data_IF_832433427496
#
_entry.id   IF_832433427496
#
_cell.length_a   1.000
_cell.length_b   1.000
_cell.length_c   1.000
_cell.angle_alpha   90.00
_cell.angle_beta   90.00
_cell.angle_gamma   90.00
#
_symmetry.space_group_name_H-M   'P 1'
#
loop_
_entity.id
_entity.type
_entity.pdbx_description
1 polymer ?
#
# COMPACT_ATOMS: atom_id res chain seq x y z
N UNK A 1 42.39 5.55 -20.81
CA UNK A 1 41.87 6.20 -20.44
C UNK A 1 40.82 5.96 -21.24
N UNK A 2 39.60 5.29 -21.06
CA UNK A 2 38.62 5.69 -21.97
C UNK A 2 37.66 7.05 -21.74
N UNK A 3 37.69 7.44 -22.69
CA UNK A 3 36.83 8.96 -22.36
C UNK A 3 35.50 8.72 -21.89
N UNK A 4 35.04 9.13 -20.56
CA UNK A 4 34.03 8.95 -20.16
C UNK A 4 33.13 9.64 -20.90
N UNK A 5 31.89 9.52 -21.70
CA UNK A 5 31.02 10.01 -22.60
C UNK A 5 30.57 11.61 -22.01
N UNK A 6 30.43 12.63 -22.23
CA UNK A 6 29.68 13.98 -21.54
C UNK A 6 28.48 13.72 -21.24
N UNK A 7 27.84 14.18 -20.19
CA UNK A 7 26.60 14.42 -19.45
C UNK A 7 25.71 14.52 -20.95
N UNK A 8 25.76 15.81 -21.96
CA UNK A 8 25.38 15.93 -23.02
C UNK A 8 24.96 14.56 -23.92
N UNK A 9 26.28 14.11 -24.11
CA UNK A 9 26.18 13.03 -25.24
C UNK A 9 24.89 12.10 -24.40
N UNK A 10 25.74 11.88 -23.15
CA UNK A 10 24.37 10.54 -22.66
C UNK A 10 23.03 11.10 -22.72
N UNK A 11 22.98 12.79 -22.39
CA UNK A 11 21.00 13.22 -22.07
C UNK A 11 20.52 12.96 -23.53
N UNK A 12 21.30 13.30 -24.80
CA UNK A 12 20.93 12.99 -26.18
C UNK A 12 20.63 11.57 -26.36
N UNK A 13 21.27 10.63 -26.12
CA UNK A 13 21.52 8.99 -26.33
C UNK A 13 19.90 8.80 -25.50
N UNK A 14 20.01 8.55 -24.11
CA UNK A 14 18.53 8.45 -23.51
C UNK A 14 17.40 9.14 -23.61
N UNK A 15 17.68 10.26 -24.40
CA UNK A 15 16.29 10.85 -25.00
C UNK A 15 15.83 10.16 -26.28
N UNK A 16 16.76 9.92 -27.15
CA UNK A 16 16.84 9.32 -28.23
C UNK A 16 16.29 7.58 -28.00
N UNK A 17 16.74 7.13 -27.01
CA UNK A 17 16.38 5.95 -26.09
C UNK A 17 14.82 6.04 -25.81
N UNK A 18 14.50 7.01 -25.97
CA UNK A 18 12.96 7.01 -25.04
C UNK A 18 13.04 6.98 -23.67
N UNK A 19 14.30 7.52 -22.72
CA UNK A 19 14.31 7.44 -21.25
C UNK A 19 14.15 8.81 -21.04
N UNK A 20 13.22 9.68 -20.42
CA UNK A 20 13.00 10.41 -19.38
C UNK A 20 14.37 11.15 -18.39
N UNK A 21 15.36 11.22 -19.43
CA UNK A 21 16.34 11.61 -18.38
C UNK A 21 16.50 13.50 -18.34
N UNK A 22 16.97 13.63 -17.42
CA UNK A 22 16.89 15.31 -16.40
C UNK A 22 18.08 15.02 -16.16
N UNK A 23 18.84 16.75 -15.96
CA UNK A 23 20.09 17.03 -14.89
C UNK A 23 19.31 16.79 -13.22
N UNK A 24 20.71 16.54 -12.93
CA UNK A 24 20.85 15.92 -11.29
C UNK A 24 21.74 16.75 -10.64
N UNK A 25 20.98 17.12 -9.07
CA UNK A 25 22.36 17.39 -8.11
C UNK A 25 22.62 16.36 -7.35
N UNK A 26 23.84 15.89 -7.69
CA UNK A 26 24.64 14.75 -7.63
C UNK A 26 24.40 14.53 -5.71
N UNK A 27 25.17 15.50 -4.50
CA UNK A 27 24.92 15.29 -3.59
C UNK A 27 23.44 14.80 -2.94
N UNK A 28 22.45 15.63 -3.21
CA UNK A 28 20.96 15.27 -3.25
C UNK A 28 19.96 14.39 -3.96
N UNK A 29 20.71 13.78 -5.07
CA UNK A 29 20.01 12.75 -5.81
C UNK A 29 18.89 12.89 -6.37
N UNK A 30 18.59 14.88 -6.63
CA UNK A 30 17.37 14.63 -6.93
C UNK A 30 17.39 15.67 -8.40
N UNK A 31 16.62 16.08 -9.20
CA UNK A 31 16.80 17.03 -10.33
C UNK A 31 16.85 18.33 -10.15
N UNK A 32 18.29 18.88 -10.64
CA UNK A 32 18.92 20.30 -10.34
C UNK A 32 17.76 21.73 -10.94
N UNK A 33 16.72 20.50 -12.10
CA UNK A 33 15.82 22.03 -12.17
C UNK A 33 14.08 21.93 -11.53
N UNK A 34 13.74 23.07 -11.54
CA UNK A 34 12.34 23.16 -10.44
C UNK A 34 11.38 22.74 -10.57
N UNK A 35 10.57 22.91 -10.87
CA UNK A 35 9.12 21.80 -11.32
C UNK A 35 9.45 20.61 -11.96
N UNK A 36 9.97 19.53 -11.26
CA UNK A 36 10.78 18.64 -12.37
C UNK A 36 9.02 17.52 -12.52
N UNK A 37 8.38 17.69 -11.62
CA UNK A 37 7.28 16.97 -11.74
C UNK A 37 6.09 16.50 -12.97
N UNK A 38 5.99 17.60 -13.75
CA UNK A 38 5.94 17.74 -15.12
C UNK A 38 5.99 16.93 -15.84
N UNK A 39 7.66 16.51 -15.90
CA UNK A 39 8.33 15.12 -16.36
C UNK A 39 7.94 13.90 -16.12
N UNK A 40 7.02 13.57 -15.17
CA UNK A 40 6.13 12.12 -14.97
C UNK A 40 4.91 12.43 -15.19
N UNK A 41 4.64 13.13 -16.61
CA UNK A 41 3.92 12.65 -18.05
C UNK A 41 4.16 12.88 -18.88
N UNK A 42 5.20 13.64 -19.38
CA UNK A 42 5.91 14.19 -20.46
C UNK A 42 7.27 13.99 -20.75
N UNK A 43 7.78 14.07 -21.53
CA UNK A 43 9.67 14.01 -21.50
C UNK A 43 9.91 15.76 -21.99
N UNK A 44 11.29 15.86 -21.49
CA UNK A 44 12.01 17.03 -21.40
C UNK A 44 12.03 17.34 -23.26
N UNK A 45 11.96 18.55 -23.37
CA UNK A 45 12.42 19.03 -25.05
C UNK A 45 14.06 18.75 -25.56
N UNK A 46 14.30 18.67 -26.55
CA UNK A 46 15.80 19.55 -27.16
C UNK A 46 15.83 20.43 -26.28
N UNK A 47 15.13 21.81 -26.98
CA UNK A 47 15.51 22.92 -26.50
C UNK A 47 15.07 23.18 -24.47
N UNK A 48 14.75 22.50 -23.84
CA UNK A 48 14.76 22.34 -22.18
C UNK A 48 16.36 21.65 -22.09
N UNK A 49 16.31 20.96 -22.74
CA UNK A 49 17.95 20.06 -22.32
C UNK A 49 19.55 20.50 -22.56
N UNK A 50 18.91 21.46 -24.42
CA UNK A 50 20.05 22.54 -24.40
C UNK A 50 20.14 23.93 -23.87
N UNK A 51 19.06 24.46 -22.51
CA UNK A 51 19.36 25.73 -22.05
C UNK A 51 19.83 25.01 -20.32
N UNK A 52 19.86 24.16 -19.67
CA UNK A 52 20.54 23.14 -18.79
C UNK A 52 21.56 23.15 -19.25
N UNK A 53 22.38 22.08 -20.04
CA UNK A 53 23.32 22.28 -20.62
C UNK A 53 24.50 23.37 -20.60
N UNK A 54 23.79 24.65 -20.71
CA UNK A 54 24.50 26.18 -20.49
C UNK A 54 24.82 26.37 -19.29
N UNK A 55 23.82 25.44 -17.72
CA UNK A 55 24.22 25.83 -16.70
C UNK A 55 25.07 24.69 -15.62
N UNK A 56 26.34 23.88 -17.10
CA UNK A 56 27.14 23.12 -16.87
C UNK A 56 26.41 21.95 -15.75
N UNK A 57 25.74 20.96 -15.90
CA UNK A 57 25.02 19.65 -14.92
C UNK A 57 26.22 19.06 -14.90
N UNK A 58 26.04 18.62 -13.18
CA UNK A 58 27.27 17.66 -13.06
C UNK A 58 27.27 16.15 -12.84
N UNK A 59 25.95 15.98 -13.21
CA UNK A 59 24.93 14.38 -12.65
C UNK A 59 23.58 14.79 -14.03
N UNK A 60 23.27 13.43 -13.92
CA UNK A 60 22.51 13.14 -14.81
C UNK A 60 21.13 12.07 -14.52
N UNK A 61 20.06 12.33 -14.26
CA UNK A 61 19.28 11.04 -13.51
C UNK A 61 17.96 10.54 -14.47
N UNK A 62 17.34 10.00 -14.66
CA UNK A 62 16.19 9.50 -15.07
C UNK A 62 14.67 8.92 -14.55
N UNK A 63 13.80 9.39 -14.92
CA UNK A 63 12.82 9.20 -14.48
C UNK A 63 12.31 8.02 -14.94
N UNK A 64 12.09 7.07 -13.74
CA UNK A 64 10.83 5.64 -14.19
C UNK A 64 10.04 5.58 -14.23
N UNK A 65 8.93 4.86 -14.94
CA UNK A 65 7.80 4.45 -15.21
C UNK A 65 7.39 4.54 -16.88
N UNK A 66 6.14 5.48 -16.85
CA UNK A 66 5.40 5.29 -18.09
C UNK A 66 6.39 6.69 -19.10
N UNK A 67 6.78 7.79 -18.37
CA UNK A 67 7.69 8.39 -19.17
C UNK A 67 9.15 8.16 -20.18
N UNK A 68 9.64 6.85 -19.30
CA UNK A 68 10.50 5.85 -19.65
C UNK A 68 9.95 4.86 -20.17
N UNK A 69 9.03 4.38 -21.54
CA UNK A 69 8.46 3.25 -21.48
C UNK A 69 8.60 1.83 -20.77
N UNK A 70 7.77 2.20 -19.55
CA UNK A 70 8.08 1.39 -18.32
C UNK A 70 9.43 0.71 -18.04
N UNK A 71 10.49 2.02 -17.92
CA UNK A 71 11.68 1.57 -17.24
C UNK A 71 11.57 1.30 -15.89
N UNK A 72 12.22 0.11 -14.78
CA UNK A 72 12.38 0.08 -14.12
C UNK A 72 13.26 -0.50 -13.05
N UNK A 73 13.87 -0.07 -12.27
CA UNK A 73 15.35 -0.24 -11.37
C UNK A 73 14.73 -1.52 -10.07
N UNK A 74 16.08 -2.31 -10.44
CA UNK A 74 16.47 -2.74 -8.86
C UNK A 74 17.59 -1.71 -8.08
N UNK A 75 17.02 -1.32 -7.12
CA UNK A 75 18.29 -0.92 -6.45
C UNK A 75 18.55 -1.84 -5.35
N UNK A 76 19.93 -1.82 -5.10
CA UNK A 76 20.87 -2.71 -4.02
C UNK A 76 21.29 -2.17 -3.48
N UNK A 77 20.79 -1.47 -1.82
CA UNK A 77 21.37 -0.54 -1.30
C UNK A 77 22.56 -1.84 -0.21
N UNK A 78 23.04 -0.63 0.72
CA UNK A 78 23.72 -1.25 1.91
C UNK A 78 25.28 -1.68 1.11
N UNK A 79 25.30 -1.22 0.54
CA UNK A 79 26.62 -1.88 -0.56
C UNK A 79 26.87 -2.71 -1.13
N UNK A 80 25.21 -3.33 -1.79
CA UNK A 80 24.67 -4.29 -2.63
C UNK A 80 24.65 -5.79 -1.94
N UNK A 81 25.10 -6.29 -0.78
CA UNK A 81 25.63 -6.93 -0.05
C UNK A 81 24.56 -8.03 -0.57
N UNK A 82 23.18 -7.94 -0.83
CA UNK A 82 22.36 -9.22 -1.42
C UNK A 82 22.57 -9.08 -2.94
N UNK A 83 23.19 -8.54 -3.51
CA UNK A 83 23.35 -8.41 -5.28
C UNK A 83 24.03 -10.30 -5.99
N UNK A 84 24.88 -10.53 -5.46
CA UNK A 84 25.51 -11.56 -5.41
C UNK A 84 24.07 -12.94 -5.13
N UNK A 85 23.96 -12.89 -4.35
CA UNK A 85 22.80 -13.89 -3.41
C UNK A 85 21.49 -13.66 -4.86
N UNK A 86 21.16 -12.38 -4.77
CA UNK A 86 20.08 -11.82 -5.92
C UNK A 86 20.21 -12.79 -7.20
N UNK A 87 21.47 -12.39 -7.31
CA UNK A 87 22.10 -12.42 -9.30
C UNK A 87 21.83 -14.09 -9.25
N UNK A 88 22.90 -15.03 -8.55
CA UNK A 88 23.06 -16.37 -8.69
C UNK A 88 21.15 -17.07 -8.24
N UNK A 89 20.41 -16.10 -7.83
CA UNK A 89 19.05 -17.13 -7.76
C UNK A 89 18.03 -16.41 -9.16
N UNK A 90 18.80 -15.60 -10.28
CA UNK A 90 18.01 -15.33 -11.57
C UNK A 90 18.38 -16.70 -12.06
N UNK A 91 17.88 -16.92 -13.72
CA UNK A 91 18.27 -17.88 -14.49
C UNK A 91 19.51 -16.75 -15.20
N UNK A 92 20.44 -17.99 -16.12
CA UNK A 92 21.29 -17.20 -17.21
C UNK A 92 20.66 -15.92 -18.09
N UNK A 93 19.45 -16.72 -18.79
CA UNK A 93 18.65 -16.28 -19.72
C UNK A 93 18.60 -14.74 -19.55
N UNK A 94 18.22 -14.64 -17.66
CA UNK A 94 17.39 -13.25 -17.57
C UNK A 94 19.29 -12.46 -17.17
N UNK A 95 19.61 -12.83 -16.71
CA UNK A 95 21.24 -12.04 -16.06
C UNK A 95 21.59 -11.41 -17.90
N UNK A 96 21.24 -11.69 -18.94
CA UNK A 96 21.70 -11.66 -19.88
C UNK A 96 21.34 -10.22 -21.01
N UNK A 97 20.05 -10.32 -20.67
CA UNK A 97 19.19 -9.15 -20.69
C UNK A 97 19.12 -7.88 -20.12
N UNK A 98 19.76 -7.86 -18.95
CA UNK A 98 19.58 -7.02 -18.00
C UNK A 98 21.08 -5.72 -18.14
N UNK A 99 20.52 -4.49 -17.86
CA UNK A 99 21.93 -3.35 -17.71
C UNK A 99 22.10 -3.48 -16.02
N UNK A 100 23.35 -3.38 -15.89
CA UNK A 100 23.79 -3.11 -14.32
C UNK A 100 24.61 -2.27 -14.58
N UNK A 101 24.79 -1.30 -13.37
CA UNK A 101 25.49 -0.24 -13.21
C UNK A 101 25.70 -0.22 -11.53
N UNK A 102 27.10 -0.21 -11.03
CA UNK A 102 27.38 0.04 -9.66
C UNK A 102 27.40 1.70 -9.67
N UNK A 103 26.99 2.03 -8.32
CA UNK A 103 26.81 3.40 -7.42
C UNK A 103 27.84 3.51 -6.51
N UNK A 104 27.71 4.87 -6.21
CA UNK A 104 29.03 5.49 -5.40
C UNK A 104 29.11 4.84 -4.14
N UNK A 105 27.81 4.18 -3.60
CA UNK A 105 27.66 3.65 -2.07
C UNK A 105 28.82 2.24 -2.67
N UNK A 106 29.18 1.63 -3.54
CA UNK A 106 29.44 0.23 -3.43
C UNK A 106 28.29 -0.94 -4.29
N UNK A 107 26.88 0.15 -4.31
CA UNK A 107 25.83 -0.90 -4.68
C UNK A 107 25.84 -0.94 -5.80
N UNK A 108 24.33 -1.21 -6.57
CA UNK A 108 24.16 -1.73 -8.21
C UNK A 108 22.82 -1.65 -8.39
N UNK A 109 22.44 -0.55 -9.51
CA UNK A 109 21.16 -0.70 -10.10
C UNK A 109 21.04 -2.08 -11.03
N UNK A 110 20.28 -2.43 -11.31
CA UNK A 110 19.46 -3.04 -12.17
C UNK A 110 18.47 -2.78 -12.91
N UNK A 111 18.52 -2.49 -14.41
CA UNK A 111 17.93 -1.59 -15.16
C UNK A 111 16.93 -2.57 -16.31
N UNK A 112 16.26 -2.16 -16.48
CA UNK A 112 15.15 -3.08 -16.90
C UNK A 112 13.82 -2.09 -17.71
N UNK A 113 12.94 -2.45 -18.97
CA UNK A 113 12.00 -2.42 -19.42
C UNK A 113 10.65 -3.09 -19.02
N UNK A 114 9.27 -2.76 -18.82
CA UNK A 114 8.69 -4.10 -18.63
C UNK A 114 7.67 -3.84 -19.95
N UNK A 115 7.11 -4.50 -20.06
CA UNK A 115 6.26 -4.76 -21.32
C UNK A 115 4.45 -4.24 -20.91
N UNK A 116 4.53 -4.56 -19.56
CA UNK A 116 3.21 -4.12 -19.03
C UNK A 116 3.69 -2.75 -17.80
N UNK A 117 2.73 -1.68 -17.81
CA UNK A 117 2.65 -0.72 -17.04
C UNK A 117 3.50 -0.80 -15.41
N UNK A 118 4.82 -0.32 -14.67
CA UNK A 118 4.91 -0.71 -13.37
C UNK A 118 4.29 0.14 -11.98
N UNK A 119 3.73 -0.53 -11.52
CA UNK A 119 3.87 0.46 -10.19
C UNK A 119 4.97 1.60 -9.89
N UNK A 120 4.23 1.76 -8.41
CA UNK A 120 5.54 3.06 -7.85
C UNK A 120 6.70 2.26 -7.21
N UNK A 121 7.95 2.91 -6.68
CA UNK A 121 8.62 1.79 -5.50
C UNK A 121 8.15 0.65 -4.57
N UNK A 122 8.75 -0.18 -5.12
CA UNK A 122 8.17 -1.31 -3.94
C UNK A 122 9.71 -2.09 -3.53
N UNK A 123 9.57 -1.47 -1.97
CA UNK A 123 10.41 -2.52 -1.03
C UNK A 123 10.20 -3.82 -1.19
N UNK A 124 11.64 -4.43 -1.59
CA UNK A 124 11.50 -6.32 -1.81
C UNK A 124 12.62 -6.84 -0.70
N UNK A 125 13.38 -5.92 0.15
CA UNK A 125 14.26 -6.61 0.88
C UNK A 125 14.23 -5.81 1.84
N UNK A 126 14.24 -6.05 3.20
CA UNK A 126 14.43 -5.09 4.34
C UNK A 126 14.66 -6.12 5.46
N UNK A 127 15.89 -5.72 6.29
CA UNK A 127 16.49 -6.31 7.67
C UNK A 127 16.10 -5.27 8.65
N UNK A 128 15.60 -5.88 10.05
CA UNK A 128 15.85 -4.79 11.06
C UNK A 128 16.96 -5.18 11.62
N UNK A 129 17.81 -3.91 11.95
CA UNK A 129 18.84 -3.78 12.79
C UNK A 129 18.48 -3.17 14.09
N UNK A 130 18.41 -3.29 15.39
CA UNK A 130 18.16 -2.86 16.27
C UNK A 130 16.42 -2.45 15.86
N UNK A 131 16.14 -1.06 16.21
CA UNK A 131 14.78 -0.56 16.00
C UNK A 131 14.84 0.21 14.84
N UNK A 132 15.93 -0.11 13.96
CA UNK A 132 15.35 0.86 12.55
C UNK A 132 15.48 -0.44 11.31
N UNK A 133 14.27 -0.22 10.34
CA UNK A 133 14.22 -1.13 9.40
C UNK A 133 15.52 -0.61 8.50
N UNK A 134 16.22 -1.51 7.94
CA UNK A 134 16.68 -0.94 6.66
C UNK A 134 15.98 -1.61 5.23
N UNK A 135 16.02 -0.98 4.22
CA UNK A 135 16.17 -1.41 2.69
C UNK A 135 17.19 -1.91 1.88
N UNK A 136 17.28 -2.79 1.67
CA UNK A 136 18.45 -3.53 0.87
C UNK A 136 18.28 -3.76 -0.35
N UNK A 137 16.70 -3.89 -0.46
CA UNK A 137 16.68 -4.09 -2.35
C UNK A 137 15.09 -3.50 -2.12
N UNK A 138 14.98 -2.23 -3.16
CA UNK A 138 14.00 -1.94 -3.41
C UNK A 138 13.89 -1.65 -5.17
N UNK A 139 12.57 -1.40 -5.90
CA UNK A 139 12.27 -0.68 -7.08
C UNK A 139 12.51 0.86 -7.06
N UNK A 140 12.98 1.01 -8.37
CA UNK A 140 11.95 2.55 -8.75
C UNK A 140 11.02 2.34 -9.75
N UNK A 141 10.38 2.10 -9.56
CA UNK A 141 9.11 2.27 -10.38
C UNK A 141 8.43 3.63 -11.01
N UNK A 142 6.81 3.35 -11.32
CA UNK A 142 6.89 4.89 -11.60
C UNK A 142 6.83 5.89 -11.10
N UNK A 143 7.26 7.07 -11.16
CA UNK A 143 7.40 8.28 -10.31
C UNK A 143 8.86 8.17 -9.45
N UNK A 144 9.41 6.86 -9.60
CA UNK A 144 10.73 6.49 -9.05
C UNK A 144 11.86 7.29 -9.87
N UNK A 145 12.97 7.82 -9.31
CA UNK A 145 14.05 8.06 -10.34
C UNK A 145 15.48 7.79 -9.90
N UNK A 146 16.47 7.84 -10.46
CA UNK A 146 18.04 7.18 -10.41
C UNK A 146 19.19 8.12 -11.16
N UNK A 147 20.34 8.65 -10.18
CA UNK A 147 21.16 8.99 -10.90
C UNK A 147 22.04 7.94 -11.62
N UNK A 148 22.54 7.65 -12.70
CA UNK A 148 23.08 7.07 -13.85
C UNK A 148 24.10 7.16 -14.16
N UNK A 149 24.72 6.48 -14.56
CA UNK A 149 26.52 6.73 -15.62
C UNK A 149 25.61 7.64 -16.88
N UNK A 150 26.91 9.01 -16.66
CA UNK A 150 28.26 8.67 -16.62
C UNK A 150 28.31 9.67 -15.36
N UNK A 151 27.13 10.30 -14.48
CA UNK A 151 27.60 10.90 -13.47
C UNK A 151 28.73 10.56 -12.47
N UNK A 152 29.65 11.32 -12.04
CA UNK A 152 30.64 10.44 -11.68
C UNK A 152 30.68 9.93 -10.39
N UNK A 153 30.85 8.35 -10.51
CA UNK A 153 30.73 7.17 -9.23
C UNK A 153 30.00 6.15 -9.56
N UNK A 154 29.07 6.64 -10.65
CA UNK A 154 28.00 5.47 -11.55
C UNK A 154 28.92 4.85 -12.97
N UNK A 155 28.95 3.30 -12.69
CA UNK A 155 29.66 2.66 -13.59
C UNK A 155 28.77 1.45 -14.27
N UNK A 156 28.43 1.30 -15.83
CA UNK A 156 27.96 0.65 -16.30
C UNK A 156 29.35 -0.52 -16.30
N UNK A 157 28.69 -1.96 -15.76
CA UNK A 157 29.62 -3.34 -15.68
C UNK A 157 29.14 -3.84 -16.70
N UNK A 158 27.49 -3.92 -17.10
CA UNK A 158 26.85 -4.51 -18.08
C UNK A 158 25.35 -4.01 -18.36
N UNK A 159 26.01 -4.15 -20.10
CA UNK A 159 24.46 -3.65 -20.88
C UNK A 159 25.22 -2.28 -21.57
N UNK A 160 23.72 -1.63 -21.89
CA UNK A 160 23.53 -0.56 -22.89
C UNK A 160 22.25 0.37 -21.95
N UNK A 161 22.85 1.47 -21.26
CA UNK A 161 21.64 2.37 -20.43
C UNK A 161 20.31 2.35 -21.27
N UNK A 162 21.07 2.81 -22.58
CA UNK A 162 20.49 3.25 -23.67
C UNK A 162 19.12 2.57 -24.57
N UNK A 163 19.45 1.35 -24.42
CA UNK A 163 18.79 -0.14 -24.68
C UNK A 163 18.67 -1.30 -23.93
N UNK A 164 17.56 -0.47 -22.70
CA UNK A 164 17.03 -1.55 -21.96
C UNK A 164 16.35 -2.85 -22.33
N UNK A 165 16.63 -3.20 -22.37
CA UNK A 165 15.93 -5.01 -22.85
C UNK A 165 14.19 -4.77 -21.89
N UNK A 166 13.21 -5.40 -23.04
CA UNK A 166 12.37 -5.19 -22.33
C UNK A 166 11.33 -6.69 -22.01
N UNK A 167 11.52 -6.67 -20.64
CA UNK A 167 10.50 -7.85 -20.18
C UNK A 167 9.35 -8.28 -20.50
N UNK A 168 9.05 -9.53 -20.56
CA UNK A 168 7.62 -9.80 -20.41
C UNK A 168 7.14 -9.61 -18.37
N UNK A 169 6.13 -9.73 -18.57
CA UNK A 169 5.54 -9.43 -16.88
C UNK A 169 5.95 -10.66 -15.99
N UNK A 170 5.76 -11.92 -16.38
CA UNK A 170 6.74 -13.11 -15.95
C UNK A 170 7.87 -12.85 -15.87
N UNK A 171 8.86 -12.38 -16.59
CA UNK A 171 10.18 -12.36 -16.02
C UNK A 171 10.15 -11.46 -15.69
N UNK A 172 9.71 -10.18 -15.12
CA UNK A 172 9.77 -9.15 -14.49
C UNK A 172 9.57 -9.83 -12.76
N UNK A 173 8.29 -11.11 -12.85
CA UNK A 173 8.08 -11.68 -11.63
C UNK A 173 9.91 -12.40 -11.31
N UNK A 174 9.78 -13.49 -11.66
CA UNK A 174 11.20 -13.85 -11.44
C UNK A 174 12.27 -13.13 -10.70
N UNK A 175 12.54 -11.38 -11.40
CA UNK A 175 13.43 -10.52 -10.25
C UNK A 175 12.84 -10.11 -9.43
N UNK A 176 11.40 -9.76 -9.16
CA UNK A 176 11.22 -9.37 -7.93
C UNK A 176 11.05 -10.48 -7.05
N UNK A 177 10.73 -11.92 -7.02
CA UNK A 177 10.78 -12.99 -6.52
C UNK A 177 12.08 -13.34 -5.93
N UNK A 178 13.18 -13.40 -6.80
CA UNK A 178 14.70 -13.36 -6.37
C UNK A 178 14.86 -12.33 -5.44
N UNK A 179 14.38 -10.74 -5.19
CA UNK A 179 14.90 -10.18 -4.66
C UNK A 179 14.11 -10.55 -2.95
N UNK A 180 12.44 -10.88 -3.08
CA UNK A 180 11.76 -11.24 -1.80
C UNK A 180 12.26 -12.15 -1.30
N UNK A 181 12.51 -13.46 -1.74
CA UNK A 181 13.18 -14.82 -1.14
C UNK A 181 14.53 -14.12 -0.22
N UNK A 182 14.88 -13.27 -0.29
CA UNK A 182 16.24 -12.72 0.30
C UNK A 182 16.07 -11.59 1.43
N UNK A 183 14.25 -11.34 1.46
CA UNK A 183 14.22 -10.57 2.88
C UNK A 183 14.07 -11.33 4.22
N UNK A 184 14.08 -10.27 4.96
CA UNK A 184 14.31 -10.64 6.41
C UNK A 184 13.25 -9.81 7.33
N UNK A 185 12.40 -9.22 6.87
CA UNK A 185 11.64 -8.41 7.54
C UNK A 185 10.19 -8.37 7.02
N UNK A 186 9.39 -8.79 7.87
CA UNK A 186 7.57 -8.79 7.36
C UNK A 186 7.54 -7.69 7.87
N UNK A 187 6.68 -6.40 7.33
CA UNK A 187 6.42 -5.35 7.76
C UNK A 187 4.90 -6.01 8.92
N UNK A 188 4.25 -4.84 10.26
CA UNK A 188 3.50 -4.89 10.99
C UNK A 188 1.83 -4.98 10.11
N UNK A 189 1.11 -5.95 10.38
CA UNK A 189 0.02 -6.86 9.49
C UNK A 189 -0.90 -5.39 9.65
N UNK A 190 -1.39 -4.76 8.95
CA UNK A 190 -2.93 -4.08 8.60
C UNK A 190 -3.57 -4.91 9.13
N UNK A 191 -3.98 -4.64 10.50
CA UNK A 191 -5.58 -5.00 11.14
C UNK A 191 -6.38 -3.92 10.88
N UNK A 192 -7.71 -4.23 10.57
CA UNK A 192 -9.29 -3.66 10.56
C UNK A 192 -8.73 -3.08 11.99
N UNK A 193 -9.36 -1.81 11.99
CA UNK A 193 -9.82 -0.73 13.26
C UNK A 193 -9.76 -1.59 14.35
N UNK A 194 -8.66 -1.58 15.54
CA UNK A 194 -8.34 -1.94 16.87
C UNK A 194 -9.18 -1.15 17.31
N UNK A 195 -10.07 -1.76 18.43
CA UNK A 195 -11.19 -0.72 18.57
C UNK A 195 -9.97 -0.42 19.72
N UNK A 196 -10.11 1.11 19.90
CA UNK A 196 -9.75 1.95 21.08
C UNK A 196 -9.39 1.42 22.18
N UNK A 197 -8.03 0.76 22.65
CA UNK A 197 -7.47 0.45 24.23
C UNK A 197 -6.39 1.34 24.17
N UNK A 198 -6.97 2.83 23.93
CA UNK A 198 -6.18 4.15 24.85
C UNK A 198 -6.66 4.98 24.26
N UNK A 199 -7.88 5.53 24.46
CA UNK A 199 -7.80 7.41 24.44
C UNK A 199 -7.79 7.64 25.41
N UNK A 200 -7.34 8.66 25.75
CA UNK A 200 -7.27 9.62 26.81
C UNK A 200 -7.78 11.11 27.10
N UNK A 201 -9.14 10.50 27.53
CA UNK A 201 -9.83 11.38 27.73
C UNK A 201 -9.88 11.58 29.48
N UNK A 202 -8.72 12.90 28.97
CA UNK A 202 -9.08 13.61 30.70
C UNK A 202 -10.39 14.35 30.26
N UNK A 203 -11.12 13.54 31.12
CA UNK A 203 -12.29 14.14 32.15
C UNK A 203 -12.42 14.14 33.67
N UNK A 204 -13.00 14.83 34.06
CA UNK A 204 -12.44 15.50 35.58
C UNK A 204 -12.94 14.93 36.35
N UNK A 205 -12.83 14.50 37.32
CA UNK A 205 -12.71 13.19 38.37
C UNK A 205 -13.97 13.63 38.92
N UNK A 206 -14.98 12.70 39.49
CA UNK A 206 -15.68 12.50 40.58
C UNK A 206 -15.93 11.37 41.12
N UNK A 207 -15.49 11.22 42.58
CA UNK A 207 -15.64 10.48 43.17
C UNK A 207 -16.61 9.96 43.90
N UNK A 208 -17.19 8.33 43.64
CA UNK A 208 -18.09 7.44 44.53
C UNK A 208 -18.24 6.31 43.67
N UNK A 209 -18.11 5.05 44.15
CA UNK A 209 -18.05 3.75 44.51
C UNK A 209 -16.95 2.58 44.28
N UNK A 210 -16.65 1.85 45.16
CA UNK A 210 -15.64 0.72 45.25
C UNK A 210 -16.17 -0.47 44.72
N UNK A 211 -15.19 -1.53 44.07
CA UNK A 211 -15.60 -2.31 43.74
C UNK A 211 -15.65 -2.61 41.70
N UNK A 212 -14.49 -2.48 41.38
CA UNK A 212 -14.05 -3.28 40.05
C UNK A 212 -12.95 -4.26 40.07
N UNK A 213 -12.84 -5.64 40.28
CA UNK A 213 -11.76 -6.59 40.14
C UNK A 213 -11.33 -6.58 38.62
N UNK A 214 -10.33 -6.70 38.37
CA UNK A 214 -10.01 -7.10 37.04
C UNK A 214 -10.00 -8.27 36.35
N UNK A 215 -10.45 -8.36 35.14
CA UNK A 215 -10.20 -9.19 34.01
C UNK A 215 -9.74 -8.60 33.23
N UNK A 216 -8.75 -9.34 32.86
CA UNK A 216 -7.77 -8.91 31.38
C UNK A 216 -8.61 -9.73 30.21
N UNK A 217 -9.51 -8.87 29.54
CA UNK A 217 -10.06 -9.84 27.88
C UNK A 217 -8.78 -10.40 27.45
N UNK A 218 -9.55 -11.61 27.53
CA UNK A 218 -8.48 -12.46 26.48
C UNK A 218 -9.09 -12.14 24.91
N UNK A 219 -7.59 -11.92 24.32
CA UNK A 219 -7.86 -11.42 22.56
C UNK A 219 -8.65 -12.52 22.13
N UNK A 220 -9.17 -13.92 22.59
CA UNK A 220 -9.72 -14.79 22.03
C UNK A 220 -11.75 -14.52 21.78
N UNK A 221 -12.49 -13.32 22.71
CA UNK A 221 -13.52 -13.61 22.45
C UNK A 221 -13.83 -13.01 21.76
N UNK A 222 -13.18 -12.08 20.57
CA UNK A 222 -13.90 -10.81 19.32
C UNK A 222 -13.78 -12.08 18.05
N UNK A 223 -15.15 -12.44 17.28
CA UNK A 223 -15.12 -13.05 16.39
C UNK A 223 -13.92 -13.11 15.32
N UNK A 224 -13.61 -11.48 14.88
CA UNK A 224 -12.33 -11.13 13.72
C UNK A 224 -10.84 -12.06 14.85
N UNK A 225 -10.95 -12.23 16.03
CA UNK A 225 -9.44 -12.42 16.23
C UNK A 225 -9.05 -14.00 16.66
N UNK A 226 -10.79 -14.97 16.81
CA UNK A 226 -10.96 -15.74 16.58
C UNK A 226 -11.31 -16.27 14.88
N UNK A 227 -11.27 -16.07 14.53
CA UNK A 227 -11.11 -15.86 12.74
C UNK A 227 -9.73 -16.06 12.44
N UNK A 228 -8.90 -14.51 13.09
CA UNK A 228 -7.85 -14.92 12.39
C UNK A 228 -6.57 -15.76 13.31
N UNK A 229 -6.89 -16.47 14.34
CA UNK A 229 -6.85 -17.78 14.90
C UNK A 229 -7.02 -19.38 13.95
N UNK A 230 -8.31 -19.38 13.77
CA UNK A 230 -8.59 -20.67 12.65
C UNK A 230 -9.49 -20.55 11.32
N UNK A 231 -10.35 -19.45 11.46
CA UNK A 231 -10.29 -19.18 9.95
C UNK A 231 -9.73 -19.83 8.61
N UNK A 232 -10.82 -20.38 7.97
CA UNK A 232 -9.88 -20.58 6.95
C UNK A 232 -9.87 -19.62 5.84
N UNK A 233 -8.82 -18.86 5.91
CA UNK A 233 -8.42 -17.96 4.56
C UNK A 233 -8.13 -18.53 3.25
N UNK A 234 -7.44 -19.64 3.29
CA UNK A 234 -7.61 -20.09 2.10
C UNK A 234 -8.37 -20.09 1.14
N UNK A 235 -9.59 -20.93 1.76
CA UNK A 235 -11.58 -20.81 1.08
C UNK A 235 -11.52 -19.74 0.57
N UNK A 236 -11.45 -18.80 1.56
CA UNK A 236 -12.14 -17.00 1.20
C UNK A 236 -11.24 -16.71 0.05
N UNK A 237 -9.67 -16.76 -0.25
CA UNK A 237 -8.86 -16.60 -1.24
C UNK A 237 -9.64 -17.29 -2.73
N UNK A 238 -9.64 -18.41 -2.56
CA UNK A 238 -10.08 -19.76 -3.43
C UNK A 238 -11.57 -19.28 -4.22
N UNK A 239 -12.29 -18.86 -3.35
CA UNK A 239 -13.75 -18.85 -3.86
C UNK A 239 -13.96 -17.12 -4.69
N UNK A 240 -12.83 -16.21 -4.39
CA UNK A 240 -12.42 -15.00 -5.03
C UNK A 240 -11.76 -15.09 -5.85
N UNK A 241 -11.16 -16.22 -6.02
CA UNK A 241 -10.59 -16.58 -7.69
C UNK A 241 -9.30 -16.32 -7.72
N UNK A 242 -8.66 -16.59 -6.50
CA UNK A 242 -7.12 -16.45 -6.08
C UNK A 242 -6.89 -17.73 -6.59
N UNK A 243 -5.89 -18.38 -7.25
CA UNK A 243 -4.98 -19.62 -7.31
C UNK A 243 -3.91 -19.62 -6.19
N UNK A 244 -4.03 -20.82 -5.45
CA UNK A 244 -2.76 -21.32 -4.88
C UNK A 244 -1.88 -21.74 -5.65
N UNK A 245 -0.99 -21.66 -5.92
CA UNK A 245 0.44 -22.64 -6.62
C UNK A 245 0.91 -23.52 -5.98
N UNK A 246 0.87 -24.77 -5.49
CA UNK A 246 1.14 -25.85 -5.21
C UNK A 246 2.46 -26.50 -5.97
N UNK A 247 3.03 -26.42 -6.48
CA UNK A 247 3.87 -26.54 -7.67
C UNK A 247 5.33 -25.66 -7.23
N UNK A 248 5.08 -24.60 -6.36
CA UNK A 248 6.02 -23.58 -5.56
C UNK A 248 5.83 -23.66 -3.97
N UNK A 249 6.96 -24.20 -3.32
CA UNK A 249 6.89 -24.37 -2.02
C UNK A 249 8.12 -23.25 -1.48
N UNK A 250 7.84 -22.34 -0.76
CA UNK A 250 8.99 -21.28 -0.84
C UNK A 250 10.18 -21.94 0.85
N UNK A 251 11.17 -21.53 0.34
CA UNK A 251 12.21 -22.03 1.68
C UNK A 251 11.75 -22.15 2.96
N UNK A 252 11.00 -21.33 3.38
CA UNK A 252 10.56 -21.00 4.86
C UNK A 252 8.97 -21.20 5.16
N UNK A 253 8.22 -22.13 4.12
CA UNK A 253 6.95 -22.38 4.43
C UNK A 253 5.75 -22.04 3.85
N UNK A 254 6.59 -20.71 2.86
CA UNK A 254 5.45 -19.88 2.31
C UNK A 254 4.46 -20.58 1.41
N UNK A 255 3.46 -20.21 1.29
CA UNK A 255 2.10 -20.86 0.31
C UNK A 255 2.17 -19.35 -0.87
N UNK A 256 2.57 -19.38 -2.14
CA UNK A 256 2.48 -18.23 -3.14
C UNK A 256 1.01 -18.50 -3.67
N UNK A 257 0.59 -17.50 -3.95
CA UNK A 257 -0.76 -17.07 -4.81
C UNK A 257 -1.24 -16.12 -6.02
N UNK A 258 -1.69 -16.54 -6.71
CA UNK A 258 -1.82 -15.81 -8.08
C UNK A 258 -3.60 -14.85 -7.74
N UNK A 259 -3.33 -13.90 -8.11
CA UNK A 259 -4.65 -12.68 -8.57
C UNK A 259 -4.92 -13.21 -9.04
N UNK A 260 -6.98 -13.48 -9.04
CA UNK A 260 -7.65 -13.32 -10.60
C UNK A 260 -7.40 -12.95 -11.89
N UNK A 261 -7.51 -13.39 -13.19
CA UNK A 261 -7.00 -12.61 -14.04
C UNK A 261 -5.58 -12.94 -14.90
N UNK A 262 -4.66 -13.36 -14.20
CA UNK A 262 -3.09 -13.23 -14.30
C UNK A 262 -3.07 -14.82 -14.77
N UNK A 263 -1.97 -14.80 -15.84
CA UNK A 263 -2.02 -15.84 -16.49
C UNK A 263 -0.92 -16.98 -15.95
N UNK A 264 0.35 -16.65 -15.35
CA UNK A 264 1.08 -16.82 -14.83
C UNK A 264 1.70 -15.95 -13.59
N UNK A 265 2.22 -16.90 -12.78
CA UNK A 265 3.22 -16.43 -11.62
C UNK A 265 2.73 -16.18 -10.55
N UNK A 266 2.95 -15.65 -9.80
CA UNK A 266 2.03 -15.23 -8.02
C UNK A 266 1.64 -13.84 -8.16
N UNK A 267 1.05 -12.96 -6.80
CA UNK A 267 0.65 -11.90 -6.91
C UNK A 267 1.02 -11.61 -5.33
N UNK A 268 0.54 -12.94 -4.69
CA UNK A 268 0.86 -12.58 -3.02
C UNK A 268 1.63 -13.83 -2.36
N UNK A 269 1.67 -13.81 -1.23
CA UNK A 269 2.43 -15.22 0.05
C UNK A 269 1.37 -15.03 0.45
N UNK A 270 0.83 -16.44 1.13
CA UNK A 270 0.47 -16.45 2.82
C UNK A 270 1.40 -17.24 3.19
N UNK A 271 1.96 -16.94 4.69
CA UNK A 271 2.65 -17.13 5.71
C UNK A 271 2.14 -17.23 6.65
N UNK A 272 2.76 -18.57 7.45
CA UNK A 272 2.41 -18.65 9.07
C UNK A 272 3.80 -18.26 9.56
N UNK A 273 3.38 -17.10 10.92
CA UNK A 273 4.25 -16.22 11.59
C UNK A 273 3.68 -16.88 12.80
N UNK A 274 4.34 -17.27 14.04
CA UNK A 274 4.67 -16.95 15.35
C UNK A 274 3.32 -16.50 15.91
N UNK A 275 3.11 -14.90 15.03
CA UNK A 275 2.18 -14.14 15.54
C UNK A 275 0.87 -14.17 14.58
N UNK A 276 0.52 -15.37 13.42
CA UNK A 276 -0.68 -15.43 12.74
C UNK A 276 0.09 -15.67 11.82
N UNK A 277 -1.21 -16.05 10.92
CA UNK A 277 -1.01 -16.47 9.49
C UNK A 277 -1.21 -14.60 8.75
N UNK A 278 0.27 -14.53 7.72
CA UNK A 278 -0.08 -13.12 7.16
C UNK A 278 -0.66 -13.50 5.54
N UNK A 279 -1.37 -12.88 5.06
CA UNK A 279 -1.52 -12.35 3.66
C UNK A 279 -0.61 -11.82 2.95
N UNK A 280 0.67 -11.53 2.14
CA UNK A 280 1.23 -10.54 1.79
C UNK A 280 0.88 -10.24 0.34
N UNK A 281 0.38 -9.04 0.05
CA UNK A 281 0.27 -8.60 -1.33
C UNK A 281 1.10 -7.71 -1.78
N UNK A 282 1.79 -8.75 -3.18
CA UNK A 282 2.40 -7.53 -3.97
C UNK A 282 2.23 -6.79 -5.04
N UNK A 283 1.17 -7.46 -5.69
CA UNK A 283 0.70 -6.52 -6.94
C UNK A 283 0.06 -5.44 -6.60
N UNK A 284 0.01 -4.49 -7.78
CA UNK A 284 -0.72 -3.23 -8.17
C UNK A 284 -2.36 -3.83 -8.23
N UNK A 285 -2.13 -4.67 -8.85
CA UNK A 285 -3.29 -4.94 -9.49
C UNK A 285 -4.16 -6.16 -8.89
N UNK A 286 -4.13 -5.92 -7.66
CA UNK A 286 -4.42 -7.08 -6.65
C UNK A 286 -6.14 -6.50 -5.91
N UNK A 287 -6.89 -5.42 -6.71
CA UNK A 287 -7.78 -4.66 -5.92
C UNK A 287 -8.82 -6.79 -4.99
N UNK A 288 -9.30 -6.18 -4.22
CA UNK A 288 -9.21 -4.63 -3.13
C UNK A 288 -7.92 -4.80 -2.30
N UNK A 289 -6.64 -5.35 -2.53
CA UNK A 289 -5.68 -5.60 -1.76
C UNK A 289 -4.97 -4.11 -2.29
N UNK A 290 -4.28 -3.37 -1.04
CA UNK A 290 -3.25 -2.40 -1.64
C UNK A 290 -1.60 -3.00 -1.73
N UNK A 291 -1.09 -2.54 -2.68
CA UNK A 291 0.45 -3.52 -2.95
C UNK A 291 1.54 -3.09 -2.07
N UNK A 292 2.42 -4.27 -1.33
CA UNK A 292 3.07 -4.16 -0.26
C UNK A 292 2.39 -4.10 1.04
N UNK A 293 1.62 -4.86 0.99
CA UNK A 293 0.76 -4.96 2.14
C UNK A 293 0.06 -6.18 2.76
N UNK A 294 0.45 -6.53 4.11
CA UNK A 294 0.39 -7.55 4.61
C UNK A 294 -1.03 -7.62 5.71
N UNK A 295 -1.90 -8.16 5.29
CA UNK A 295 -3.48 -9.01 5.54
C UNK A 295 -3.21 -9.77 6.79
N UNK A 296 -3.82 -9.70 8.33
CA UNK A 296 -4.67 -10.71 8.86
C UNK A 296 -5.91 -11.52 8.02
N UNK A 297 -6.17 -12.61 8.20
CA UNK A 297 -6.96 -13.39 8.23
C UNK A 297 -8.59 -12.50 7.75
N UNK A 298 -8.71 -11.94 8.89
CA UNK A 298 -9.76 -11.40 9.26
C UNK A 298 -9.99 -10.14 8.10
N UNK A 299 -8.73 -9.10 8.12
CA UNK A 299 -8.94 -8.40 7.03
C UNK A 299 -8.75 -8.42 5.59
N UNK A 300 -8.47 -10.17 4.87
CA UNK A 300 -8.54 -10.63 3.99
C UNK A 300 -10.30 -11.17 3.56
N UNK A 301 -10.81 -11.38 4.88
CA UNK A 301 -12.18 -12.13 4.43
C UNK A 301 -13.12 -10.15 4.54
N UNK A 302 -12.30 -9.76 5.12
CA UNK A 302 -13.37 -8.21 5.33
C UNK A 302 -13.72 -7.64 4.11
N UNK A 303 -12.29 -7.21 3.23
CA UNK A 303 -11.94 -7.03 2.38
C UNK A 303 -12.92 -7.72 0.72
N UNK A 304 -12.49 -8.78 1.17
CA UNK A 304 -13.45 -9.92 -0.34
C UNK A 304 -14.83 -10.07 0.27
N UNK A 305 -15.30 -10.21 1.09
CA UNK A 305 -16.54 -10.38 1.34
C UNK A 305 -17.66 -9.24 1.64
N UNK A 306 -16.89 -8.20 2.52
CA UNK A 306 -17.86 -7.20 2.78
C UNK A 306 -17.81 -5.59 2.37
N UNK A 307 -16.26 -5.64 1.26
CA UNK A 307 -15.77 -4.49 0.70
C UNK A 307 -15.27 -3.66 1.55
N UNK A 308 -14.79 -4.34 2.67
CA UNK A 308 -13.98 -3.23 3.98
C UNK A 308 -14.89 -2.89 4.77
N UNK A 309 -16.27 -3.27 4.98
CA UNK A 309 -16.74 -3.44 6.38
C UNK A 309 -16.47 -4.20 7.63
N UNK A 310 -15.91 -4.02 8.05
CA UNK A 310 -15.07 -4.62 9.17
C UNK A 310 -16.00 -4.36 10.56
N UNK A 311 -17.82 -4.12 10.87
CA UNK A 311 -18.30 -4.02 11.58
C UNK A 311 -19.47 -5.66 10.83
N UNK A 312 -19.56 -5.32 9.77
CA UNK A 312 -20.55 -6.50 8.64
C UNK A 312 -20.08 -7.90 8.53
N UNK A 313 -18.32 -7.46 8.54
CA UNK A 313 -17.20 -8.91 8.89
C UNK A 313 -17.63 -9.33 10.15
N UNK A 314 -17.53 -8.79 10.79
CA UNK A 314 -17.59 -9.58 12.53
C UNK A 314 -19.16 -9.57 12.69
N UNK A 315 -19.99 -9.66 12.37
CA UNK A 315 -21.51 -10.13 12.57
C UNK A 315 -21.57 -11.46 11.75
N UNK A 316 -21.16 -11.16 10.40
CA UNK A 316 -20.95 -12.27 9.82
C UNK A 316 -20.49 -13.54 10.39
N UNK A 317 -18.95 -13.03 10.94
CA UNK A 317 -18.53 -14.14 11.53
C UNK A 317 -18.91 -14.70 12.52
N UNK A 318 -19.89 -13.71 13.68
CA UNK A 318 -19.90 -14.48 14.63
C UNK A 318 -21.58 -15.14 14.42
N UNK A 319 -22.64 -14.92 13.27
CA UNK A 319 -23.45 -15.82 12.81
C UNK A 319 -22.49 -17.59 12.60
N UNK A 320 -21.57 -17.51 11.76
CA UNK A 320 -20.49 -18.64 11.13
C UNK A 320 -20.31 -19.27 11.99
N UNK A 321 -20.05 -18.77 13.90
CA UNK A 321 -19.90 -19.32 15.05
C UNK A 321 -18.51 -19.37 15.51
N UNK A 322 -17.81 -17.55 14.84
CA UNK A 322 -16.69 -17.51 15.59
C UNK A 322 -17.11 -16.07 16.59
N UNK A 323 -15.81 -16.61 17.73
CA UNK A 323 -15.83 -15.40 18.58
C UNK A 323 -16.99 -15.95 20.25
N UNK A 324 -16.32 -15.84 21.13
CA UNK A 324 -17.05 -16.13 22.41
C UNK A 324 -18.71 -15.96 22.05
N UNK A 325 -19.91 -16.88 22.77
CA UNK A 325 -21.03 -16.39 23.29
C UNK A 325 -20.92 -16.04 25.29
N UNK A 326 -20.76 -15.25 25.28
CA UNK A 326 -21.05 -14.67 26.69
C UNK A 326 -22.79 -15.45 27.45
N UNK A 327 -22.32 -16.55 27.49
CA UNK A 327 -24.01 -17.42 28.45
C UNK A 327 -23.40 -17.52 29.17
N UNK A 328 -23.35 -16.01 30.10
CA UNK A 328 -23.16 -16.31 31.92
C UNK A 328 -24.35 -15.17 32.50
N UNK A 329 -25.78 -15.57 32.65
CA UNK A 329 -26.94 -15.85 32.97
C UNK A 329 -27.95 -16.19 32.76
N UNK A 330 -28.37 -17.33 33.04
CA UNK A 330 -29.80 -17.83 33.39
C UNK A 330 -29.47 -18.73 34.40
N UNK A 331 -29.58 -18.74 35.60
CA UNK A 331 -29.79 -19.19 36.31
C UNK A 331 -30.57 -17.88 37.50
N UNK A 332 -31.83 -17.39 37.53
CA UNK A 332 -33.02 -16.77 37.84
C UNK A 332 -33.65 -15.89 36.92
N UNK A 333 -35.16 -16.49 36.42
CA UNK A 333 -36.06 -16.11 35.72
C UNK A 333 -36.48 -15.10 36.93
N UNK A 334 -36.40 -13.71 36.32
CA UNK A 334 -37.41 -12.81 37.33
C UNK A 334 -39.08 -12.87 36.80
N UNK A 335 -39.69 -13.15 37.26
CA UNK A 335 -41.22 -12.96 37.02
C UNK A 335 -41.43 -11.75 36.20
N UNK A 336 -42.67 -11.74 35.45
CA UNK A 336 -42.94 -10.07 34.63
C UNK A 336 -44.36 -10.83 35.03
N UNK A 337 -44.75 -10.82 35.94
CA UNK A 337 -46.35 -11.11 36.20
C UNK A 337 -46.60 -9.81 37.45
N UNK A 338 -45.83 -8.64 37.66
CA UNK A 338 -46.67 -7.53 38.21
C UNK A 338 -47.00 -6.31 37.61
N UNK A 339 -46.19 -6.27 36.15
CA UNK A 339 -45.76 -5.09 35.31
C UNK A 339 -47.31 -4.72 34.23
N UNK A 340 -48.21 -5.91 34.70
CA UNK A 340 -49.63 -5.39 33.39
C UNK A 340 -50.65 -4.95 33.99
N UNK A 341 -50.47 -4.53 35.18
CA UNK A 341 -51.88 -4.01 36.12
C UNK A 341 -51.34 -2.66 36.75
N UNK A 342 -51.26 -1.84 36.31
CA UNK A 342 -51.47 -0.49 36.30
C UNK A 342 -51.21 0.60 35.63
N UNK A 343 -52.42 1.39 34.74
CA UNK A 343 -51.86 2.73 33.73
C UNK A 343 -51.40 3.58 34.79
N UNK A 344 -50.52 4.51 34.27
CA UNK A 344 -50.50 5.69 34.72
C UNK A 344 -51.20 6.59 34.19
N UNK A 345 -51.73 7.74 35.26
CA UNK A 345 -52.27 9.30 34.41
C UNK A 345 -51.88 9.99 33.54
N UNK A 346 -52.67 10.57 32.88
CA UNK A 346 -52.02 11.05 31.68
C UNK A 346 -51.20 12.81 31.98
N UNK A 347 -50.22 12.23 31.45
CA UNK A 347 -48.95 13.30 30.69
C UNK A 347 -49.04 13.98 29.53
N UNK A 348 -48.71 15.04 29.33
CA UNK A 348 -49.27 15.85 27.77
C UNK A 348 -48.29 14.93 26.94
N UNK A 349 -48.52 14.20 25.84
CA UNK A 349 -47.20 14.14 24.82
C UNK A 349 -46.95 14.98 24.09
N UNK A 350 -45.62 15.01 24.07
CA UNK A 350 -44.91 15.49 23.02
C UNK A 350 -44.80 14.40 21.93
N UNK A 351 -45.04 14.93 20.61
CA UNK A 351 -44.58 14.51 19.42
C UNK A 351 -43.54 13.53 18.98
N UNK A 352 -43.82 11.96 18.77
CA UNK A 352 -42.68 11.01 18.72
C UNK A 352 -42.19 11.01 17.52
N UNK A 353 -40.95 10.92 17.64
CA UNK A 353 -39.68 11.36 16.59
C UNK A 353 -39.25 9.87 16.69
N UNK A 354 -40.12 8.59 16.02
CA UNK A 354 -39.26 7.75 15.62
C UNK A 354 -38.93 8.06 14.08
N UNK A 355 -37.28 6.94 14.17
CA UNK A 355 -36.76 7.20 12.68
C UNK A 355 -37.35 6.83 11.66
N UNK A 356 -37.96 7.65 10.99
CA UNK A 356 -38.48 7.37 9.65
C UNK A 356 -37.50 6.59 8.68
N UNK A 357 -37.94 5.39 8.52
CA UNK A 357 -37.35 4.44 7.57
C UNK A 357 -38.01 4.84 6.27
N UNK A 358 -37.28 5.48 5.33
CA UNK A 358 -37.86 5.79 4.05
C UNK A 358 -37.54 5.42 2.74
N UNK A 359 -37.99 4.59 1.80
CA UNK A 359 -37.31 3.89 0.35
C UNK A 359 -36.68 5.04 0.07
N UNK A 360 -35.47 4.91 -0.60
CA UNK A 360 -34.44 5.50 -1.24
C UNK A 360 -35.25 6.07 -2.42
N UNK A 361 -36.29 5.54 -3.28
CA UNK A 361 -36.86 6.46 -5.01
C UNK A 361 -37.77 7.67 -3.74
N UNK A 362 -38.28 7.14 -2.59
CA UNK A 362 -39.20 8.38 -1.69
C UNK A 362 -38.55 9.12 -1.61
N UNK A 363 -37.07 8.97 -1.23
CA UNK A 363 -36.02 10.24 -1.17
C UNK A 363 -35.60 10.66 -1.79
N UNK A 364 -35.31 10.22 -3.19
CA UNK A 364 -35.37 10.74 -4.66
C UNK A 364 -35.94 11.69 -5.34
N UNK A 365 -37.56 11.14 -5.24
CA UNK A 365 -38.76 11.78 -5.68
C UNK A 365 -38.74 13.21 -4.72
N UNK A 366 -38.31 13.66 -3.64
CA UNK A 366 -38.38 14.28 -2.47
C UNK A 366 -37.32 15.32 -2.90
N UNK A 367 -36.13 14.89 -3.40
CA UNK A 367 -35.05 16.04 -3.48
C UNK A 367 -35.29 17.14 -4.50
N UNK A 368 -35.98 18.08 -3.74
CA UNK A 368 -36.02 19.01 -4.69
C UNK A 368 -34.55 19.80 -5.48
N UNK A 369 -33.69 19.43 -5.26
CA UNK A 369 -32.71 19.99 -5.39
C UNK A 369 -31.73 20.40 -4.43
N UNK A 370 -30.63 21.26 -4.57
CA UNK A 370 -29.61 21.97 -3.70
C UNK A 370 -30.15 22.48 -3.01
N UNK A 371 -29.77 22.56 -1.63
CA UNK A 371 -30.34 23.43 -0.60
C UNK A 371 -29.88 25.20 -1.07
N UNK A 372 -30.23 26.34 -0.74
CA UNK A 372 -29.74 27.48 -0.57
C UNK A 372 -28.19 27.86 -0.54
N UNK A 373 -27.73 28.39 -1.17
CA UNK A 373 -25.87 28.70 -0.69
C UNK A 373 -25.86 29.85 0.36
N UNK A 374 -25.02 29.47 1.12
CA UNK A 374 -24.89 30.19 2.56
C UNK A 374 -23.22 30.75 1.88
N UNK A 375 -22.64 29.67 1.49
CA UNK A 375 -21.53 31.01 0.80
C UNK A 375 -21.48 30.21 -0.97
N UNK A 376 -21.55 31.09 -1.78
CA UNK A 376 -21.82 31.09 -3.21
C UNK A 376 -20.91 29.89 -3.75
N UNK A 377 -21.50 28.88 -4.31
CA UNK A 377 -20.85 28.08 -5.20
C UNK A 377 -20.23 27.09 -4.13
N UNK A 378 -19.89 27.19 -2.70
CA UNK A 378 -19.31 26.10 -1.64
C UNK A 378 -20.33 25.65 -0.42
N UNK A 379 -20.99 26.25 0.13
CA UNK A 379 -21.71 26.23 1.35
C UNK A 379 -22.76 25.79 1.08
N UNK A 380 -23.73 25.10 1.42
CA UNK A 380 -25.10 25.58 1.21
C UNK A 380 -25.79 24.99 2.61
N UNK A 381 -26.80 25.50 2.94
CA UNK A 381 -28.08 25.77 4.17
C UNK A 381 -28.39 24.12 4.67
N UNK A 382 -27.97 23.65 5.28
CA UNK A 382 -28.42 21.74 6.30
C UNK A 382 -27.64 21.21 5.50
N UNK A 383 -26.95 21.05 4.61
CA UNK A 383 -25.78 20.62 3.76
C UNK A 383 -24.46 20.21 4.86
N UNK A 384 -24.07 18.88 4.50
CA UNK A 384 -22.63 18.83 5.39
C UNK A 384 -21.65 18.83 3.85
N UNK A 385 -20.31 19.45 4.05
CA UNK A 385 -19.52 20.02 3.38
C UNK A 385 -17.79 19.19 4.02
N UNK A 386 -17.95 18.46 2.75
CA UNK A 386 -16.32 17.40 3.27
C UNK A 386 -15.24 18.65 2.79
N UNK A 387 -14.40 19.02 3.49
CA UNK A 387 -12.93 19.47 2.98
C UNK A 387 -12.01 19.00 3.27
N UNK A 388 -11.41 18.18 2.43
CA UNK A 388 -10.07 17.18 1.90
C UNK A 388 -8.88 18.07 1.64
N UNK A 389 -8.17 17.49 2.16
CA UNK A 389 -6.54 18.13 1.73
C UNK A 389 -5.60 17.38 2.30
N UNK A 390 -4.25 17.46 1.16
CA UNK A 390 -3.21 16.51 1.46
C UNK A 390 -2.81 16.26 2.52
N UNK A 391 -1.70 15.70 3.37
CA UNK A 391 -1.13 15.68 4.21
C UNK A 391 -0.54 16.78 4.45
N UNK A 392 -0.26 17.58 5.81
CA UNK A 392 0.84 18.49 6.38
C UNK A 392 -0.24 20.10 5.77
N UNK A 393 -0.94 20.18 5.02
CA UNK A 393 -1.77 21.25 4.09
C UNK A 393 -2.55 21.46 5.40
N UNK A 394 -2.66 22.62 6.15
CA UNK A 394 -3.35 22.89 7.32
C UNK A 394 -4.50 23.86 6.59
N UNK A 395 -5.64 23.32 7.28
CA UNK A 395 -6.86 23.25 6.35
C UNK A 395 -7.38 24.96 7.13
N UNK A 396 -7.00 26.00 6.79
CA UNK A 396 -8.12 27.48 7.30
C UNK A 396 -8.81 27.75 5.85
N UNK A 397 -9.96 28.39 6.65
CA UNK A 397 -10.39 29.20 5.52
C UNK A 397 -10.94 30.50 6.25
N UNK A 398 -11.12 31.78 5.49
CA UNK A 398 -11.19 33.26 6.47
C UNK A 398 -12.75 33.11 5.54
N UNK A 399 -13.10 34.03 6.97
CA UNK A 399 -14.57 34.37 6.20
C UNK A 399 -14.91 35.48 6.56
N UNK A 400 -14.23 36.68 5.66
CA UNK A 400 -14.99 38.09 5.81
C UNK A 400 -16.52 38.29 5.20
N UNK A 401 -16.76 39.05 6.48
CA UNK A 401 -18.69 39.58 6.75
C UNK A 401 -18.71 40.38 5.37
#
# INVERSE_FOLDING_TARGET
MTDRPSIANAAQAYLSANLCALPAIRAEKRPSIGPWKQYQTRKPTVAEWSAWLANGPEAICILCGSPSGHTEIIDFDAGGELFKAWWASIPATLQEKLVVERTPSGGYHVIYRCSCAVCGNIKLAQRKVGDKVVTLIETRGEGGLFLCAPTPGYELTQGDLANPAVLSEEERDVLLQAAWELNEYLPPVANGPTGSANSPHIGPVSSNSPHMCGCASHNGDRPGDDFNNRGDVRAVLEEHGWVRLTDRQGRDGNEYWRRPGKPRGWSATLKECSEGRIFYVFSSNAAPFEPQTGYAPFAVYTLLEHGGDFEQAARSLRTLGFGSDSATHNAGDPNISPIVRQGPPALARAPDESPLIKRLKTLIDTFAGLNPAVIWNLLRKGETMNIIASPKVGKSWFVSH
#
